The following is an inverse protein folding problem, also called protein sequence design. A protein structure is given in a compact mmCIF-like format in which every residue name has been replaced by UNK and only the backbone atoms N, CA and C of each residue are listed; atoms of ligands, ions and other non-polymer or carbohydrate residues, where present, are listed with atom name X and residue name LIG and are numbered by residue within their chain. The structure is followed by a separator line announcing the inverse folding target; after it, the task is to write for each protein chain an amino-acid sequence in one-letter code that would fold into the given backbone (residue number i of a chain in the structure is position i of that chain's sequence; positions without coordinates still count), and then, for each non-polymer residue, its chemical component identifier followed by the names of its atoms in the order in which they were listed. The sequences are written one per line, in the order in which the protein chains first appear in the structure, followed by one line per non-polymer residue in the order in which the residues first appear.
data_IF_455808249799
#
_entry.id   IF_455808249799
#
_cell.length_a   1.000
_cell.length_b   1.000
_cell.length_c   1.000
_cell.angle_alpha   90.00
_cell.angle_beta   90.00
_cell.angle_gamma   90.00
#
_symmetry.space_group_name_H-M   'P 1'
#
loop_
_entity.id
_entity.type
_entity.pdbx_description
1 polymer ?
#
# COMPACT_ATOMS: atom_id res chain seq x y z
N UNK A 1 -35.52 39.73 42.35
CA UNK A 1 -35.83 39.18 41.09
C UNK A 1 -34.76 38.53 40.22
N UNK A 2 -34.46 36.99 40.29
CA UNK A 2 -33.12 36.41 39.46
C UNK A 2 -33.92 36.18 38.24
N UNK A 3 -33.77 37.13 37.19
CA UNK A 3 -33.51 36.80 36.01
C UNK A 3 -32.11 35.63 35.34
N UNK A 4 -32.58 34.55 35.34
CA UNK A 4 -31.44 33.37 34.46
C UNK A 4 -30.48 33.85 33.42
N UNK A 5 -29.44 33.74 33.66
CA UNK A 5 -28.24 33.96 32.62
C UNK A 5 -28.43 32.50 31.84
N UNK A 6 -29.00 32.08 30.93
CA UNK A 6 -29.38 31.11 30.27
C UNK A 6 -29.11 31.47 28.72
N UNK A 7 -27.44 31.65 28.56
CA UNK A 7 -27.69 30.70 26.81
C UNK A 7 -25.95 31.25 26.66
N UNK A 8 -24.86 30.11 27.08
CA UNK A 8 -23.75 30.26 26.35
C UNK A 8 -24.05 29.62 25.30
N UNK A 9 -24.46 30.33 24.00
CA UNK A 9 -24.41 29.73 23.04
C UNK A 9 -23.02 28.88 22.37
N UNK A 10 -22.91 27.51 22.93
CA UNK A 10 -22.47 26.48 22.23
C UNK A 10 -21.37 27.42 21.00
N UNK A 11 -20.41 27.41 21.17
CA UNK A 11 -19.56 27.82 19.84
C UNK A 11 -19.81 26.85 19.15
N UNK A 12 -19.99 26.53 17.68
CA UNK A 12 -19.78 25.74 17.22
C UNK A 12 -18.10 25.30 16.62
N UNK A 13 -17.69 24.03 16.54
CA UNK A 13 -16.51 23.87 16.63
C UNK A 13 -16.58 24.37 14.83
N UNK A 14 -15.72 25.59 14.95
CA UNK A 14 -15.33 26.10 13.01
C UNK A 14 -14.78 24.75 12.81
N UNK A 15 -15.51 24.94 11.54
CA UNK A 15 -15.40 23.50 10.19
C UNK A 15 -14.10 24.20 9.92
N UNK A 16 -13.05 23.99 10.13
CA UNK A 16 -11.58 23.76 9.55
C UNK A 16 -11.78 23.93 7.84
N UNK A 17 -11.26 24.46 6.91
CA UNK A 17 -11.22 24.23 5.75
C UNK A 17 -9.83 23.44 5.69
N UNK A 18 -10.27 22.17 4.89
CA UNK A 18 -8.85 21.53 5.04
C UNK A 18 -8.03 22.41 3.85
N UNK A 19 -6.28 22.71 5.34
CA UNK A 19 -5.46 23.58 4.51
C UNK A 19 -5.30 22.97 3.41
N UNK A 20 -5.11 23.59 1.87
CA UNK A 20 -4.23 23.35 0.29
C UNK A 20 -2.60 22.58 0.95
N UNK A 21 -2.43 23.07 2.15
CA UNK A 21 -0.80 22.64 2.69
C UNK A 21 -1.08 20.92 2.74
N UNK A 22 -1.63 20.25 3.29
CA UNK A 22 -2.10 19.19 3.84
C UNK A 22 -2.51 18.00 3.21
N UNK A 23 -3.02 18.86 2.12
CA UNK A 23 -3.22 17.96 1.03
C UNK A 23 -2.45 17.77 0.20
N UNK A 24 -1.66 18.75 -0.23
CA UNK A 24 -0.31 18.56 -1.33
C UNK A 24 0.77 17.96 -0.36
N UNK A 25 0.87 18.28 0.54
CA UNK A 25 1.61 16.97 1.61
C UNK A 25 1.41 15.82 1.12
N UNK A 26 0.37 15.01 1.77
CA UNK A 26 -0.57 13.84 1.42
C UNK A 26 0.19 13.36 -0.08
N UNK A 27 0.03 14.36 -1.03
CA UNK A 27 0.23 13.55 -2.34
C UNK A 27 1.43 13.87 -2.52
N UNK A 28 2.49 14.54 -2.17
CA UNK A 28 3.62 14.67 -2.25
C UNK A 28 4.35 13.39 -1.77
N UNK A 29 3.87 12.84 -0.24
CA UNK A 29 4.38 11.75 0.03
C UNK A 29 3.89 10.38 -0.44
N UNK A 30 2.69 10.83 -0.80
CA UNK A 30 2.26 9.05 -1.97
C UNK A 30 2.71 8.71 -3.42
N UNK A 31 2.92 9.97 -3.52
CA UNK A 31 3.57 10.31 -5.45
C UNK A 31 5.20 9.88 -4.96
N UNK A 32 6.09 10.69 -3.97
CA UNK A 32 7.35 9.69 -3.32
C UNK A 32 7.27 8.30 -3.54
N UNK A 33 6.27 8.13 -2.27
CA UNK A 33 6.70 6.26 -2.37
C UNK A 33 6.09 5.61 -3.28
N UNK A 34 5.35 6.22 -4.27
CA UNK A 34 4.92 4.99 -5.89
C UNK A 34 6.11 5.71 -6.77
N UNK A 35 6.74 6.63 -6.64
CA UNK A 35 8.18 6.76 -7.55
C UNK A 35 9.39 5.30 -7.11
N UNK A 36 9.32 5.92 -5.61
CA UNK A 36 10.38 5.19 -5.40
C UNK A 36 9.84 2.93 -5.40
N UNK A 37 9.04 2.99 -4.97
CA UNK A 37 8.96 1.61 -5.29
C UNK A 37 8.49 0.86 -6.84
N UNK A 38 7.73 1.91 -7.74
CA UNK A 38 7.85 2.29 -9.09
C UNK A 38 9.39 1.85 -9.77
N UNK A 39 10.24 2.61 -9.49
CA UNK A 39 11.56 2.88 -9.92
C UNK A 39 12.50 1.26 -9.34
N UNK A 40 12.13 0.92 -7.72
CA UNK A 40 12.42 -0.28 -7.58
C UNK A 40 12.04 -1.59 -8.24
N UNK A 41 10.75 -1.50 -8.63
CA UNK A 41 9.99 -2.46 -9.61
C UNK A 41 10.86 -2.57 -10.92
N UNK A 42 10.88 -1.87 -11.65
CA UNK A 42 11.65 -2.18 -13.09
C UNK A 42 13.06 -2.16 -12.64
N UNK A 43 14.22 -2.04 -11.23
CA UNK A 43 15.10 -2.31 -11.27
C UNK A 43 14.91 -4.09 -11.15
N UNK A 44 14.35 -4.11 -10.05
CA UNK A 44 14.02 -6.23 -9.90
C UNK A 44 13.97 -7.02 -11.12
N UNK A 45 12.75 -6.22 -11.90
CA UNK A 45 12.34 -6.61 -13.54
C UNK A 45 13.78 -6.86 -14.23
N UNK A 46 14.23 -5.90 -14.30
CA UNK A 46 15.62 -5.86 -15.47
C UNK A 46 16.83 -6.84 -14.88
N UNK A 47 16.68 -7.60 -13.94
CA UNK A 47 17.48 -8.54 -12.47
C UNK A 47 16.58 -9.93 -13.23
N UNK A 48 15.78 -9.91 -13.52
CA UNK A 48 15.04 -11.02 -13.72
C UNK A 48 14.37 -11.66 -12.93
N UNK A 49 14.23 -10.81 -11.89
CA UNK A 49 13.26 -11.03 -10.32
C UNK A 49 11.70 -10.85 -10.74
N UNK A 50 10.81 -11.76 -11.31
CA UNK A 50 9.55 -11.77 -12.17
C UNK A 50 8.47 -11.56 -11.08
N UNK A 51 9.10 -12.75 -10.16
CA UNK A 51 7.76 -12.39 -9.18
C UNK A 51 7.60 -11.57 -7.85
N UNK A 52 9.25 -10.79 -7.64
CA UNK A 52 9.43 -10.24 -6.65
C UNK A 52 8.83 -8.64 -7.19
N UNK A 53 9.19 -8.52 -8.49
CA UNK A 53 8.55 -6.98 -9.36
C UNK A 53 6.74 -7.16 -9.05
N UNK A 54 6.63 -8.49 -9.60
CA UNK A 54 4.85 -8.28 -9.92
C UNK A 54 4.27 -8.16 -8.10
N UNK A 55 4.76 -8.89 -6.96
CA UNK A 55 4.65 -8.52 -5.68
C UNK A 55 4.54 -6.97 -5.25
N UNK A 56 5.97 -6.41 -5.74
CA UNK A 56 6.30 -4.92 -5.31
C UNK A 56 5.34 -4.25 -6.04
N UNK A 57 4.99 -4.32 -7.20
CA UNK A 57 4.35 -3.48 -7.97
C UNK A 57 2.38 -3.84 -7.29
N UNK A 58 1.85 -4.60 -6.92
CA UNK A 58 0.87 -5.11 -6.99
C UNK A 58 0.51 -4.65 -5.13
N UNK A 59 1.57 -4.62 -4.28
CA UNK A 59 1.13 -4.48 -3.01
C UNK A 59 1.17 -2.43 -2.95
N UNK A 60 1.96 -2.05 -4.20
CA UNK A 60 2.31 -0.63 -3.49
C UNK A 60 0.96 0.00 -4.49
N UNK A 61 0.34 -0.31 -5.80
CA UNK A 61 -0.74 -0.23 -6.15
C UNK A 61 -1.59 0.30 -5.19
N UNK A 62 -1.81 -1.05 -4.59
CA UNK A 62 -3.09 -1.37 -3.55
C UNK A 62 -2.78 -0.65 -2.36
N UNK A 63 -1.88 0.06 -2.12
CA UNK A 63 -1.36 1.07 -1.00
C UNK A 63 -1.68 2.41 -1.60
N UNK A 64 -1.13 2.39 -2.50
CA UNK A 64 -1.80 4.51 -3.20
C UNK A 64 -3.41 4.27 -3.25
N UNK A 65 -3.89 3.44 -4.00
CA UNK A 65 -5.13 3.22 -3.89
C UNK A 65 -5.82 3.65 -2.70
N UNK A 66 -5.69 2.47 -1.74
CA UNK A 66 -6.29 2.67 -0.18
C UNK A 66 -5.73 3.98 0.30
N UNK A 67 -4.70 4.43 0.34
CA UNK A 67 -4.17 5.83 1.27
C UNK A 67 -4.64 7.00 -0.16
N UNK A 68 -4.73 6.99 -1.02
CA UNK A 68 -4.99 7.83 -1.64
C UNK A 68 -6.59 8.48 -1.77
N UNK A 69 -7.48 6.92 -1.84
CA UNK A 69 -8.57 7.73 -1.87
C UNK A 69 -9.37 7.98 -0.69
N UNK A 70 -10.53 8.67 -0.82
CA UNK A 70 -11.20 9.03 0.76
C UNK A 70 -12.40 8.36 1.03
N UNK A 71 -12.76 7.16 0.24
CA UNK A 71 -13.86 6.00 0.17
C UNK A 71 -13.34 4.74 0.89
N UNK A 72 -11.89 4.16 1.40
CA UNK A 72 -11.09 3.31 1.54
C UNK A 72 -10.47 3.65 2.98
N UNK A 73 -11.27 4.63 3.81
CA UNK A 73 -10.46 4.68 5.20
C UNK A 73 -10.82 4.09 5.56
N UNK A 74 -11.32 2.97 6.02
CA UNK A 74 -10.97 1.67 7.14
C UNK A 74 -10.22 0.51 6.22
N UNK A 75 -10.00 0.51 5.12
CA UNK A 75 -8.83 0.08 4.47
C UNK A 75 -7.54 0.01 4.79
N UNK A 76 -7.73 1.16 5.54
CA UNK A 76 -5.67 1.67 5.73
C UNK A 76 -5.86 1.18 7.02
N UNK A 77 -6.46 0.21 7.68
CA UNK A 77 -6.16 -0.22 8.83
C UNK A 77 -5.79 -1.26 9.26
N UNK A 78 -6.24 -2.11 7.96
CA UNK A 78 -6.76 -3.39 7.51
C UNK A 78 -5.63 -3.70 6.52
N UNK A 79 -4.97 -2.49 5.59
CA UNK A 79 -4.24 -3.29 4.37
C UNK A 79 -2.58 -3.69 5.08
N UNK A 80 -2.21 -2.52 6.08
CA UNK A 80 -1.19 -3.53 6.78
C UNK A 80 -0.95 -4.92 6.94
N UNK A 81 -1.98 -5.47 7.90
CA UNK A 81 -2.26 -6.70 8.01
C UNK A 81 -2.24 -7.79 6.62
N UNK A 82 -3.37 -7.55 5.62
CA UNK A 82 -3.16 -7.83 4.49
C UNK A 82 -1.68 -8.03 3.54
N UNK A 83 -1.22 -6.54 3.59
CA UNK A 83 0.20 -6.58 2.92
C UNK A 83 1.24 -7.87 3.50
N UNK A 84 1.13 -8.01 5.00
CA UNK A 84 1.81 -8.59 5.50
C UNK A 84 1.14 -10.33 5.32
N UNK A 85 0.39 -10.64 5.06
CA UNK A 85 -0.19 -11.96 4.67
C UNK A 85 0.08 -12.67 3.79
N UNK A 86 -0.23 -11.02 2.51
CA UNK A 86 0.02 -11.71 1.34
C UNK A 86 1.88 -11.58 0.97
N UNK A 87 2.45 -10.74 1.44
CA UNK A 87 4.40 -11.57 1.68
C UNK A 87 4.74 -12.58 2.35
N UNK A 88 4.01 -13.06 3.12
CA UNK A 88 4.28 -14.38 4.39
C UNK A 88 4.09 -15.33 3.96
N UNK A 89 2.95 -15.41 3.29
CA UNK A 89 1.47 -16.51 3.70
C UNK A 89 1.31 -17.08 1.86
N UNK A 90 0.48 -15.85 1.32
CA UNK A 90 0.02 -16.58 0.02
C UNK A 90 1.37 -15.94 -1.11
N UNK A 91 1.88 -15.52 -1.10
CA UNK A 91 3.55 -15.35 -2.17
C UNK A 91 4.12 -16.55 -1.87
N UNK A 92 4.65 -17.24 -0.61
CA UNK A 92 5.24 -18.33 -0.77
C UNK A 92 4.19 -19.55 -1.54
N UNK A 93 2.84 -19.25 -0.97
CA UNK A 93 2.38 -20.66 -1.03
C UNK A 93 2.49 -20.16 -2.90
N UNK A 94 1.90 -19.13 -3.56
CA UNK A 94 1.78 -19.31 -4.69
C UNK A 94 2.85 -19.50 -5.88
N UNK A 95 4.31 -19.35 -5.22
CA UNK A 95 5.29 -19.53 -5.09
C UNK A 95 5.69 -21.11 -5.59
N UNK A 96 5.73 -21.45 -4.18
CA UNK A 96 5.10 -23.31 -4.45
C UNK A 96 4.60 -23.70 -5.60
N UNK A 97 3.11 -23.43 -5.44
CA UNK A 97 2.28 -23.39 -6.56
C UNK A 97 2.77 -24.06 -8.21
N UNK A 98 3.49 -22.44 -8.05
CA UNK A 98 3.85 -22.60 -9.51
C UNK A 98 5.37 -23.00 -10.07
N UNK A 99 6.36 -23.70 -8.55
CA UNK A 99 7.02 -24.26 -9.27
C UNK A 99 7.16 -25.93 -9.11
N UNK A 100 5.40 -26.70 -8.93
CA UNK A 100 4.71 -27.72 -9.27
C UNK A 100 4.65 -27.89 -10.49
N UNK A 101 4.81 -27.04 -11.29
CA UNK A 101 4.52 -27.04 -12.73
C UNK A 101 5.60 -26.53 -13.65
N UNK A 102 6.66 -26.74 -12.85
CA UNK A 102 8.08 -26.90 -13.50
C UNK A 102 8.59 -28.05 -13.17
N UNK A 103 10.07 -28.18 -13.64
CA UNK A 103 10.73 -29.35 -13.66
C UNK A 103 11.87 -29.19 -12.72
N UNK A 104 11.55 -28.10 -11.94
CA UNK A 104 12.74 -27.85 -10.59
C UNK A 104 12.38 -28.73 -9.89
N UNK A 105 14.10 -29.45 -9.67
CA UNK A 105 14.71 -30.61 -8.72
C UNK A 105 16.15 -30.78 -8.61
N UNK A 106 16.37 -31.42 -7.69
CA UNK A 106 17.67 -31.31 -7.85
C UNK A 106 18.96 -31.63 -8.87
N UNK A 107 18.39 -32.24 -10.27
CA UNK A 107 19.24 -32.01 -11.12
C UNK A 107 18.72 -30.89 -12.10
N UNK A 108 18.17 -30.22 -11.49
CA UNK A 108 17.50 -29.16 -12.64
C UNK A 108 17.35 -27.78 -11.47
N UNK A 109 18.45 -27.45 -10.97
CA UNK A 109 18.46 -26.30 -9.69
C UNK A 109 19.24 -24.84 -10.55
N UNK A 110 19.52 -25.30 -11.88
CA UNK A 110 20.22 -23.71 -12.35
C UNK A 110 19.04 -23.37 -13.70
N UNK A 111 19.22 -22.33 -13.83
CA UNK A 111 18.20 -21.65 -14.86
C UNK A 111 19.14 -21.89 -16.32
N UNK A 112 18.72 -21.93 -17.37
CA UNK A 112 19.12 -22.46 -18.74
C UNK A 112 20.94 -21.81 -18.94
N UNK A 113 20.49 -20.33 -18.91
CA UNK A 113 21.58 -19.59 -18.85
C UNK A 113 22.96 -19.21 -17.96
N UNK A 114 22.80 -20.39 -17.21
CA UNK A 114 23.77 -20.39 -15.89
C UNK A 114 24.78 -22.18 -15.96
#
# INVERSE_FOLDING_TARGET
MQSVQGTNAMTAPEASLPSSKKVFIKWSLLGTVGILNGYATILMYSRGEIAFALLTIILTALALFIFGSKKTYAHRYIYPGIAGMILFILFPLAYTIGLAFTNYSAKNQLSFDR
#
